data_IF_370921598618
#
_entry.id   IF_370921598618
#
_cell.length_a   1.000
_cell.length_b   1.000
_cell.length_c   1.000
_cell.angle_alpha   90.00
_cell.angle_beta   90.00
_cell.angle_gamma   90.00
#
_symmetry.space_group_name_H-M   'P 1'
#
loop_
_entity.id
_entity.type
_entity.pdbx_description
1 polymer ?
#
# COMPACT_ATOMS: atom_id res chain seq x y z
N UNK A 1 -21.60 -43.85 -48.23
CA UNK A 1 -20.29 -43.07 -47.92
C UNK A 1 -20.94 -41.48 -48.23
N UNK A 2 -22.12 -41.61 -47.83
CA UNK A 2 -22.47 -41.45 -46.33
C UNK A 2 -22.19 -39.50 -45.89
N UNK A 3 -22.28 -38.68 -45.73
CA UNK A 3 -23.68 -38.11 -44.75
C UNK A 3 -23.85 -36.43 -45.02
N UNK A 4 -24.92 -36.18 -45.24
CA UNK A 4 -25.69 -34.87 -45.06
C UNK A 4 -25.50 -34.51 -43.85
N UNK A 5 -25.15 -32.93 -43.85
CA UNK A 5 -26.31 -32.39 -44.01
C UNK A 5 -26.58 -31.62 -42.94
N UNK A 6 -26.52 -30.40 -42.11
CA UNK A 6 -27.40 -29.57 -41.41
C UNK A 6 -26.27 -28.13 -41.17
N UNK A 7 -26.63 -26.56 -42.09
CA UNK A 7 -27.84 -26.20 -42.50
C UNK A 7 -28.52 -25.55 -41.46
N UNK A 8 -28.60 -24.60 -41.18
CA UNK A 8 -29.24 -23.13 -41.39
C UNK A 8 -30.34 -23.08 -39.80
N UNK A 9 -30.90 -21.72 -39.78
CA UNK A 9 -31.70 -21.75 -38.30
C UNK A 9 -30.68 -21.45 -36.60
N UNK A 10 -30.98 -20.13 -36.02
CA UNK A 10 -32.14 -19.41 -35.92
C UNK A 10 -31.35 -17.65 -35.43
N UNK A 11 -32.47 -16.86 -36.10
CA UNK A 11 -32.23 -15.90 -36.20
C UNK A 11 -33.18 -15.16 -34.43
N UNK A 12 -33.35 -14.48 -33.96
CA UNK A 12 -33.89 -13.44 -33.20
C UNK A 12 -34.82 -13.82 -31.74
N UNK A 13 -34.48 -14.00 -30.71
CA UNK A 13 -35.48 -13.73 -30.11
C UNK A 13 -34.52 -12.16 -28.85
N UNK A 14 -34.66 -11.18 -28.37
CA UNK A 14 -34.85 -10.05 -28.01
C UNK A 14 -35.42 -10.61 -26.59
N UNK A 15 -35.36 -9.63 -25.46
CA UNK A 15 -36.17 -9.61 -23.90
C UNK A 15 -36.11 -10.57 -22.94
N UNK A 16 -35.61 -9.70 -21.71
CA UNK A 16 -36.17 -10.31 -20.19
C UNK A 16 -35.17 -11.91 -19.81
N UNK A 17 -34.30 -11.43 -19.09
CA UNK A 17 -34.28 -10.74 -17.29
C UNK A 17 -32.68 -10.71 -16.21
N UNK A 18 -32.69 -9.87 -15.80
CA UNK A 18 -31.39 -9.94 -14.53
C UNK A 18 -31.81 -11.69 -14.21
N UNK A 19 -30.22 -11.55 -13.49
CA UNK A 19 -29.70 -12.53 -12.34
C UNK A 19 -28.84 -13.52 -13.20
N UNK A 20 -27.41 -12.42 -13.03
CA UNK A 20 -26.67 -13.75 -12.74
C UNK A 20 -25.07 -13.26 -12.54
N UNK A 21 -24.98 -12.41 -11.86
CA UNK A 21 -23.98 -11.92 -11.70
C UNK A 21 -23.08 -12.95 -10.36
N UNK A 22 -22.02 -12.71 -10.19
CA UNK A 22 -21.29 -13.35 -9.16
C UNK A 22 -20.70 -15.41 -9.28
N UNK A 23 -19.30 -15.43 -9.75
CA UNK A 23 -18.41 -16.33 -9.53
C UNK A 23 -16.88 -15.65 -9.62
N UNK A 24 -16.23 -16.15 -8.86
CA UNK A 24 -14.61 -15.69 -8.42
C UNK A 24 -14.26 -14.48 -7.25
N UNK A 25 -14.83 -14.83 -6.24
CA UNK A 25 -14.37 -14.50 -4.54
C UNK A 25 -13.72 -15.80 -4.05
N UNK A 26 -12.46 -15.76 -4.34
CA UNK A 26 -11.81 -17.03 -3.76
C UNK A 26 -10.53 -16.47 -2.51
N UNK A 27 -11.63 -15.58 -1.79
CA UNK A 27 -10.56 -15.02 -0.61
C UNK A 27 -10.09 -16.45 0.37
N UNK A 28 -8.52 -16.36 0.66
CA UNK A 28 -7.97 -16.59 1.65
C UNK A 28 -8.75 -16.37 2.84
N UNK A 29 -9.43 -16.99 3.36
CA UNK A 29 -10.30 -17.02 4.41
C UNK A 29 -9.31 -17.57 5.93
N UNK A 30 -8.53 -16.83 6.59
CA UNK A 30 -7.70 -17.19 8.22
C UNK A 30 -9.24 -17.33 8.72
N UNK A 31 -9.74 -18.17 9.20
CA UNK A 31 -10.31 -18.17 10.38
C UNK A 31 -9.33 -18.69 11.42
N UNK A 32 -9.15 -18.55 12.52
CA UNK A 32 -8.97 -19.22 13.17
C UNK A 32 -10.21 -19.69 14.34
N UNK A 33 -10.13 -21.20 14.07
CA UNK A 33 -10.95 -21.64 15.34
C UNK A 33 -10.66 -21.86 16.40
N UNK A 34 -11.81 -21.41 17.20
CA UNK A 34 -11.91 -20.80 18.59
C UNK A 34 -12.57 -21.97 18.53
N UNK A 35 -11.48 -23.35 19.46
CA UNK A 35 -11.67 -24.83 19.95
C UNK A 35 -12.27 -24.14 21.10
N UNK A 36 -13.55 -23.96 21.77
CA UNK A 36 -13.60 -23.83 23.54
C UNK A 36 -13.60 -25.26 24.05
N UNK A 37 -11.75 -25.50 24.44
CA UNK A 37 -12.13 -26.55 24.99
C UNK A 37 -11.22 -25.94 26.17
N UNK A 38 -12.22 -25.78 27.05
CA UNK A 38 -11.48 -25.27 28.97
C UNK A 38 -10.04 -25.95 29.16
N UNK A 39 -8.91 -25.53 28.82
CA UNK A 39 -7.48 -25.60 28.96
C UNK A 39 -7.44 -25.10 30.71
N UNK A 40 -7.45 -26.18 31.71
CA UNK A 40 -7.17 -25.67 32.84
C UNK A 40 -5.70 -25.46 33.29
N UNK A 41 -5.38 -24.17 32.86
CA UNK A 41 -4.06 -24.25 33.11
C UNK A 41 -3.70 -25.08 34.79
N UNK A 42 -1.90 -25.49 34.43
CA UNK A 42 -1.26 -25.91 35.76
C UNK A 42 -1.41 -24.85 37.10
N UNK A 43 -1.93 -25.10 38.21
CA UNK A 43 -2.07 -24.39 39.26
C UNK A 43 -0.28 -23.95 40.17
N UNK A 44 0.31 -23.92 38.94
CA UNK A 44 1.97 -24.14 39.71
C UNK A 44 2.56 -23.28 38.67
N UNK A 45 2.29 -21.80 38.64
CA UNK A 45 3.35 -20.79 38.73
C UNK A 45 3.03 -19.08 38.87
N UNK A 46 2.44 -19.03 40.23
CA UNK A 46 2.16 -17.73 40.50
C UNK A 46 2.46 -17.42 42.07
N UNK A 47 3.47 -17.28 42.39
CA UNK A 47 4.42 -16.75 43.14
C UNK A 47 6.35 -16.10 42.92
N UNK A 48 5.85 -15.07 41.98
CA UNK A 48 6.93 -14.37 41.79
C UNK A 48 6.86 -12.86 40.65
N UNK A 49 5.97 -12.76 40.77
CA UNK A 49 5.65 -11.10 39.51
C UNK A 49 4.87 -10.37 40.33
N UNK A 50 5.67 -9.47 41.11
CA UNK A 50 4.87 -8.44 41.70
C UNK A 50 5.26 -7.40 41.10
N UNK A 51 4.38 -6.48 41.21
CA UNK A 51 3.83 -5.32 40.61
C UNK A 51 4.39 -4.70 39.53
N UNK A 52 3.55 -5.02 38.48
CA UNK A 52 3.69 -4.55 36.89
C UNK A 52 2.71 -3.26 37.14
N UNK A 53 2.66 -2.46 37.07
CA UNK A 53 0.94 -1.70 37.45
C UNK A 53 0.91 -1.84 35.51
N UNK A 54 -0.44 -2.27 34.83
CA UNK A 54 -0.90 -1.70 33.74
C UNK A 54 -0.83 -0.23 33.90
N UNK A 55 -0.43 0.26 33.10
CA UNK A 55 -0.60 2.25 33.18
C UNK A 55 0.57 2.69 32.53
N UNK A 56 1.56 2.03 31.91
CA UNK A 56 2.09 2.81 31.18
C UNK A 56 2.33 2.39 29.33
N UNK A 57 1.79 2.93 29.14
CA UNK A 57 1.91 3.30 27.32
C UNK A 57 2.64 3.81 27.66
N UNK A 58 3.94 2.74 26.69
CA UNK A 58 5.06 2.98 26.33
C UNK A 58 4.90 4.39 24.91
N UNK A 59 4.62 5.47 25.35
CA UNK A 59 4.59 5.98 24.26
C UNK A 59 6.41 5.93 23.38
N UNK A 60 6.54 6.07 22.14
CA UNK A 60 7.90 5.59 21.52
C UNK A 60 8.62 7.14 21.59
N UNK A 61 9.66 6.77 22.36
CA UNK A 61 10.57 7.90 22.49
C UNK A 61 11.00 8.18 21.45
N UNK A 62 10.72 7.95 20.20
CA UNK A 62 11.18 8.66 18.76
C UNK A 62 11.19 10.20 18.89
N UNK A 63 9.86 10.39 19.34
CA UNK A 63 9.22 11.99 19.09
C UNK A 63 9.87 13.03 19.68
N UNK A 64 10.83 12.66 20.21
CA UNK A 64 11.60 14.00 21.56
C UNK A 64 12.53 15.00 20.63
N UNK A 65 12.76 14.49 19.69
CA UNK A 65 14.18 15.41 19.54
C UNK A 65 13.41 16.09 18.10
N UNK A 66 12.76 17.34 18.58
CA UNK A 66 12.63 18.58 17.38
C UNK A 66 13.51 19.36 16.54
N UNK A 67 15.15 18.43 16.76
CA UNK A 67 16.52 18.82 16.16
C UNK A 67 16.83 17.83 15.60
N UNK A 68 16.01 16.93 14.66
CA UNK A 68 16.61 16.29 13.68
C UNK A 68 16.57 17.17 12.36
N UNK A 69 18.17 18.17 12.26
CA UNK A 69 17.80 18.57 10.98
C UNK A 69 18.07 17.48 9.72
N UNK A 70 17.03 17.19 9.20
CA UNK A 70 17.03 16.41 8.18
C UNK A 70 18.12 16.90 6.91
N UNK A 71 19.40 16.45 6.55
CA UNK A 71 20.00 17.02 5.48
C UNK A 71 19.37 16.76 4.30
N UNK A 72 18.75 17.49 3.55
CA UNK A 72 17.68 17.70 2.47
C UNK A 72 18.37 17.37 1.78
N UNK A 73 19.52 17.72 1.16
CA UNK A 73 20.46 17.78 -0.05
C UNK A 73 20.97 16.48 -0.65
N UNK A 74 20.87 15.29 0.02
CA UNK A 74 20.84 13.87 -0.34
C UNK A 74 19.96 13.43 -0.90
N UNK A 75 18.66 13.93 -1.12
CA UNK A 75 17.52 13.17 -1.49
C UNK A 75 16.98 13.82 -2.70
N UNK A 76 16.74 13.30 -3.71
CA UNK A 76 16.05 14.03 -4.77
C UNK A 76 14.20 14.23 -4.34
N UNK A 77 13.92 13.78 -3.30
CA UNK A 77 12.32 13.77 -3.03
C UNK A 77 12.63 13.82 -1.65
N UNK A 78 11.46 14.56 -0.99
CA UNK A 78 11.13 14.92 0.59
C UNK A 78 9.58 15.38 0.73
N UNK A 79 8.99 14.91 1.66
CA UNK A 79 7.82 15.60 2.58
C UNK A 79 8.21 16.91 3.07
N UNK A 80 8.07 18.27 2.74
CA UNK A 80 8.56 19.00 3.29
C UNK A 80 7.56 19.55 4.02
N UNK A 81 6.05 19.79 3.79
CA UNK A 81 5.08 19.81 4.95
C UNK A 81 3.65 18.63 5.03
N UNK A 82 3.20 19.14 5.95
CA UNK A 82 1.47 18.64 6.26
C UNK A 82 0.92 19.49 6.13
N UNK A 83 -0.50 19.45 5.49
CA UNK A 83 -1.18 20.27 4.53
C UNK A 83 -2.68 19.69 5.35
N UNK A 84 -3.26 20.38 6.46
CA UNK A 84 -4.53 19.66 6.99
C UNK A 84 -5.85 20.94 6.00
N UNK A 85 -6.48 20.42 5.02
CA UNK A 85 -7.20 21.41 4.21
C UNK A 85 -8.84 20.25 3.79
N UNK A 86 -9.53 19.93 4.77
CA UNK A 86 -10.70 19.18 5.32
C UNK A 86 -10.30 17.80 5.59
N UNK A 87 -8.71 17.13 4.71
CA UNK A 87 -8.08 15.64 5.20
C UNK A 87 -6.79 16.55 5.33
N UNK A 88 -5.56 15.21 5.92
CA UNK A 88 -4.56 15.49 5.89
C UNK A 88 -3.90 15.26 4.68
N UNK A 89 -3.02 15.78 4.27
CA UNK A 89 -2.47 15.50 2.57
C UNK A 89 -1.18 15.76 3.16
N UNK A 90 0.41 15.13 2.56
CA UNK A 90 1.28 15.61 2.71
C UNK A 90 2.00 16.28 1.26
N UNK A 91 3.11 17.88 1.40
CA UNK A 91 3.52 18.17 0.48
C UNK A 91 4.56 17.85 -0.12
N UNK A 92 4.82 17.14 -0.93
CA UNK A 92 6.31 16.65 -1.34
C UNK A 92 6.86 17.72 -2.66
N UNK A 93 7.86 17.43 -2.43
CA UNK A 93 8.80 18.60 -3.75
C UNK A 93 10.16 17.62 -3.59
N UNK A 94 10.77 17.39 -5.20
CA UNK A 94 11.74 17.21 -5.12
C UNK A 94 12.02 17.08 -7.25
N UNK A 95 13.03 16.65 -7.53
CA UNK A 95 13.30 16.30 -8.77
C UNK A 95 13.33 15.12 -9.51
N UNK A 96 12.83 14.71 -10.49
CA UNK A 96 13.28 13.42 -11.49
C UNK A 96 13.29 14.10 -12.84
N UNK A 97 13.36 12.99 -13.90
CA UNK A 97 14.04 12.91 -15.01
C UNK A 97 12.89 13.43 -15.50
N UNK A 98 11.70 13.81 -15.25
CA UNK A 98 10.61 14.55 -15.37
C UNK A 98 10.72 15.83 -15.29
N UNK A 99 11.16 16.66 -14.44
CA UNK A 99 11.80 17.67 -13.96
C UNK A 99 11.34 17.80 -12.36
N UNK A 100 11.33 19.19 -12.13
CA UNK A 100 10.28 19.35 -10.58
C UNK A 100 9.10 19.23 -10.18
N UNK A 101 9.17 18.45 -9.07
CA UNK A 101 8.22 17.78 -8.28
C UNK A 101 7.52 18.98 -7.38
N UNK A 102 6.27 19.27 -7.46
CA UNK A 102 5.57 20.23 -5.88
C UNK A 102 4.08 19.44 -6.06
N UNK A 103 3.99 18.91 -5.46
CA UNK A 103 2.55 18.11 -5.60
C UNK A 103 2.19 17.62 -4.05
N UNK A 104 0.94 17.53 -3.64
CA UNK A 104 0.15 16.69 -2.23
C UNK A 104 -0.43 15.23 -2.76
N UNK A 105 0.00 14.47 -1.36
CA UNK A 105 -0.73 13.31 -1.69
C UNK A 105 -0.80 12.71 -0.49
N UNK A 106 -2.26 12.42 0.15
CA UNK A 106 -2.68 11.93 1.39
C UNK A 106 -2.31 10.47 1.67
N UNK A 107 -2.23 10.13 2.66
CA UNK A 107 -2.50 8.57 3.28
C UNK A 107 -3.19 7.64 2.39
N UNK A 108 -4.36 7.76 1.83
CA UNK A 108 -4.54 6.50 0.84
C UNK A 108 -4.15 6.64 -0.56
N UNK A 109 -3.23 7.28 -1.05
CA UNK A 109 -2.58 6.99 -2.12
C UNK A 109 -1.25 6.58 -2.00
N UNK A 110 -0.51 6.74 -0.56
CA UNK A 110 0.93 5.78 -0.51
C UNK A 110 0.47 4.60 -0.44
N UNK A 111 -0.84 4.45 0.46
CA UNK A 111 -1.16 3.04 0.41
C UNK A 111 -1.47 2.60 -0.53
N UNK A 112 -2.60 2.96 -1.71
CA UNK A 112 -2.60 2.52 -2.84
C UNK A 112 -1.20 2.08 -3.66
N UNK A 113 -0.31 3.19 -3.69
CA UNK A 113 0.63 2.79 -4.61
C UNK A 113 1.92 1.68 -3.73
N UNK A 114 2.02 1.61 -2.63
CA UNK A 114 2.52 0.25 -2.09
C UNK A 114 1.76 -0.53 -2.40
N UNK A 115 0.79 -0.93 -2.13
CA UNK A 115 -0.18 -2.15 -2.72
C UNK A 115 0.65 -2.88 -3.73
N UNK A 116 -0.26 -1.86 -5.02
CA UNK A 116 0.21 -1.97 -6.06
C UNK A 116 1.87 -2.71 -6.47
N UNK A 117 2.31 -1.77 -5.56
CA UNK A 117 4.50 -2.19 -6.30
C UNK A 117 4.37 -3.52 -5.50
N UNK A 118 3.99 -4.06 -4.12
CA UNK A 118 4.01 -5.64 -3.55
C UNK A 118 3.37 -6.57 -4.45
N UNK A 119 2.39 -5.78 -5.19
CA UNK A 119 1.44 -6.88 -6.15
C UNK A 119 2.15 -7.24 -7.34
N UNK A 120 2.95 -6.16 -8.38
CA UNK A 120 3.97 -6.06 -9.17
C UNK A 120 5.04 -5.97 -9.41
N UNK A 121 5.79 -6.51 -8.30
CA UNK A 121 7.10 -6.45 -8.36
C UNK A 121 7.57 -7.50 -7.00
N UNK A 122 7.08 -8.84 -7.43
CA UNK A 122 6.74 -9.81 -6.22
C UNK A 122 8.38 -10.36 -6.25
N UNK A 123 9.01 -10.65 -4.88
CA UNK A 123 9.86 -11.07 -4.39
C UNK A 123 11.20 -9.62 -4.35
N UNK A 124 10.35 -8.24 -4.43
CA UNK A 124 11.70 -7.34 -4.57
C UNK A 124 11.27 -6.54 -2.76
N UNK A 125 11.82 -6.37 -2.48
CA UNK A 125 11.98 -5.58 -1.09
C UNK A 125 10.95 -4.28 -1.44
N UNK A 126 9.92 -4.09 -1.42
CA UNK A 126 9.07 -2.31 -1.08
C UNK A 126 8.83 -1.84 0.52
N UNK A 127 9.71 -0.89 0.54
CA UNK A 127 9.54 -0.27 1.73
C UNK A 127 8.15 -0.25 2.69
N UNK A 128 8.36 -0.02 3.67
CA UNK A 128 7.48 -0.28 4.77
C UNK A 128 6.82 1.18 4.69
N UNK A 129 5.20 1.18 4.78
CA UNK A 129 4.25 2.76 5.07
C UNK A 129 3.85 2.40 6.69
N UNK A 130 3.45 3.43 7.15
CA UNK A 130 2.34 3.61 8.61
C UNK A 130 1.62 2.23 8.08
N UNK A 131 0.73 1.63 8.86
CA UNK A 131 -0.67 0.84 9.15
C UNK A 131 -1.24 2.01 9.31
N UNK A 132 -2.51 1.84 8.51
CA UNK A 132 -4.01 1.38 8.31
C UNK A 132 -4.41 1.78 10.18
N UNK A 133 -4.77 3.02 10.47
CA UNK A 133 -5.32 3.57 11.61
C UNK A 133 -6.95 4.14 11.53
N UNK A 134 -7.95 3.04 11.81
CA UNK A 134 -9.08 3.29 11.74
C UNK A 134 -9.71 4.12 12.78
N UNK A 135 -9.30 4.16 14.18
CA UNK A 135 -9.20 5.15 15.11
C UNK A 135 -8.31 6.42 15.60
N UNK A 136 -8.15 7.38 16.06
CA UNK A 136 -7.41 8.40 16.12
C UNK A 136 -6.64 8.85 14.76
N UNK A 137 -7.30 8.71 13.77
CA UNK A 137 -6.83 8.64 12.67
C UNK A 137 -5.80 10.10 12.25
N UNK A 138 -6.77 11.40 13.12
CA UNK A 138 -6.39 12.59 12.78
C UNK A 138 -5.78 13.17 13.80
N UNK A 139 -5.16 12.57 15.00
CA UNK A 139 -4.31 12.95 16.20
C UNK A 139 -2.69 13.77 15.78
N UNK A 140 -2.60 14.38 15.97
CA UNK A 140 -1.25 15.01 15.84
C UNK A 140 -0.46 14.30 15.76
N UNK A 141 -0.05 13.68 16.57
CA UNK A 141 0.67 12.40 16.98
C UNK A 141 0.70 11.17 15.65
N UNK A 142 -0.18 10.79 15.22
CA UNK A 142 -0.30 10.13 14.31
C UNK A 142 0.01 10.40 12.78
N UNK A 143 -0.15 11.97 12.82
CA UNK A 143 -0.04 12.67 11.75
C UNK A 143 1.16 12.75 11.46
N UNK A 144 1.96 13.38 12.20
CA UNK A 144 3.57 13.19 12.56
C UNK A 144 4.14 11.81 12.21
N UNK A 145 3.82 11.13 12.83
CA UNK A 145 4.56 9.65 12.78
C UNK A 145 4.27 9.18 11.29
N UNK A 146 2.77 9.22 10.75
CA UNK A 146 2.76 8.91 9.50
C UNK A 146 3.63 10.38 8.61
N UNK A 147 3.80 11.13 8.59
CA UNK A 147 4.91 12.04 8.31
C UNK A 147 6.18 11.53 7.62
N UNK A 148 6.82 11.43 8.92
CA UNK A 148 7.90 10.81 9.19
C UNK A 148 8.30 9.47 8.16
N UNK A 149 7.37 8.44 8.71
CA UNK A 149 7.48 7.41 8.05
C UNK A 149 7.32 7.33 6.41
N UNK A 150 6.11 7.97 6.21
CA UNK A 150 5.69 8.83 4.49
C UNK A 150 6.94 9.20 3.58
N UNK A 151 7.69 10.07 4.57
CA UNK A 151 9.24 10.76 4.41
C UNK A 151 10.00 9.48 3.89
N UNK A 152 10.34 8.88 4.82
CA UNK A 152 11.54 8.08 4.52
C UNK A 152 10.94 6.50 3.66
N UNK A 153 9.67 6.36 3.57
CA UNK A 153 9.21 5.53 2.32
C UNK A 153 9.63 6.06 1.36
N UNK A 154 9.23 7.18 0.63
CA UNK A 154 9.65 8.00 -0.65
C UNK A 154 11.11 8.28 -0.54
N UNK A 155 12.08 8.33 0.19
CA UNK A 155 13.31 8.56 0.28
C UNK A 155 14.64 7.28 0.05
N UNK A 156 13.45 5.88 0.90
CA UNK A 156 13.88 4.54 0.17
C UNK A 156 13.86 3.66 -1.13
N UNK A 157 12.05 4.26 -1.78
CA UNK A 157 11.57 4.11 -3.03
C UNK A 157 12.74 4.74 -4.05
N UNK A 158 13.39 5.87 -3.61
CA UNK A 158 13.70 7.00 -4.65
C UNK A 158 15.79 6.33 -4.80
N UNK A 159 16.12 5.49 -3.78
CA UNK A 159 17.68 4.80 -3.45
C UNK A 159 17.02 3.70 -4.53
N UNK A 160 16.10 3.27 -5.36
CA UNK A 160 15.93 1.94 -5.85
C UNK A 160 15.11 2.09 -7.21
N UNK A 161 16.18 2.51 -8.40
CA UNK A 161 15.95 2.74 -9.74
C UNK A 161 14.77 2.28 -10.23
N UNK A 162 14.66 0.44 -10.49
CA UNK A 162 13.42 0.06 -11.01
C UNK A 162 12.44 0.09 -10.32
N UNK A 163 11.65 0.43 -9.04
CA UNK A 163 11.29 1.68 -8.50
C UNK A 163 11.02 2.88 -8.57
N UNK A 164 11.60 3.74 -8.52
CA UNK A 164 11.68 5.15 -8.68
C UNK A 164 11.14 4.75 -9.89
N UNK A 165 11.67 4.45 -11.43
CA UNK A 165 11.69 4.61 -12.77
C UNK A 165 10.33 3.87 -12.38
N UNK A 166 9.58 3.15 -12.05
CA UNK A 166 8.49 2.20 -12.09
C UNK A 166 7.11 3.16 -13.06
N UNK A 167 6.02 2.66 -13.16
CA UNK A 167 5.19 3.47 -14.00
C UNK A 167 4.13 3.75 -12.83
N UNK A 168 4.30 2.77 -11.33
CA UNK A 168 3.63 3.22 -10.65
C UNK A 168 3.74 3.98 -10.12
N UNK A 169 5.18 4.45 -9.83
CA UNK A 169 5.74 5.72 -9.33
C UNK A 169 5.71 6.73 -9.76
N UNK A 170 5.41 6.86 -11.13
CA UNK A 170 5.23 7.60 -12.37
C UNK A 170 4.00 8.06 -12.18
N UNK A 171 2.84 7.57 -12.48
CA UNK A 171 1.19 7.78 -11.61
C UNK A 171 1.56 7.89 -10.21
N UNK A 172 1.44 7.78 -9.49
CA UNK A 172 1.86 8.78 -8.19
C UNK A 172 2.63 9.96 -7.93
N UNK A 173 3.20 10.56 -8.84
CA UNK A 173 3.99 11.63 -8.79
C UNK A 173 3.15 12.63 -10.04
N UNK A 174 2.83 11.51 -11.30
CA UNK A 174 2.16 12.75 -12.33
C UNK A 174 1.13 11.50 -12.42
N UNK A 175 0.14 11.94 -11.66
CA UNK A 175 -1.05 11.17 -12.34
C UNK A 175 -2.00 11.50 -13.17
N UNK A 176 -2.36 11.17 -14.41
CA UNK A 176 -3.46 11.37 -15.58
C UNK A 176 -4.96 11.42 -14.81
N UNK A 177 -5.14 11.17 -13.88
CA UNK A 177 -6.71 11.01 -13.21
C UNK A 177 -6.33 10.77 -11.95
N UNK A 178 -7.43 10.02 -11.08
CA UNK A 178 -7.44 9.95 -9.97
C UNK A 178 -6.20 8.97 -9.32
N UNK A 179 -5.38 8.91 -8.67
CA UNK A 179 -4.27 8.06 -8.58
C UNK A 179 -4.49 6.63 -8.10
N UNK A 180 -5.70 6.38 -6.97
CA UNK A 180 -6.38 4.83 -6.73
C UNK A 180 -6.67 3.94 -8.08
N UNK A 181 -7.24 4.98 -8.42
CA UNK A 181 -7.94 4.27 -10.32
C UNK A 181 -6.74 3.90 -11.03
N UNK A 182 -6.45 5.37 -11.52
CA UNK A 182 -4.94 4.53 -12.16
C UNK A 182 -4.43 4.01 -11.98
N UNK A 183 -3.59 3.49 -10.42
CA UNK A 183 -2.71 2.13 -10.00
C UNK A 183 -3.73 1.27 -10.16
N UNK A 184 -5.34 0.98 -9.99
CA UNK A 184 -5.70 -0.20 -10.12
C UNK A 184 -6.24 -0.81 -11.34
N UNK A 185 -5.58 0.16 -12.84
CA UNK A 185 -5.96 -0.17 -13.89
C UNK A 185 -4.47 -0.86 -14.47
N UNK A 186 -3.13 -1.08 -13.62
CA UNK A 186 -2.40 -1.43 -13.70
C UNK A 186 -2.53 -2.81 -13.57
N UNK A 187 -2.03 -3.76 -14.91
CA UNK A 187 -2.44 -5.29 -14.79
C UNK A 187 -1.25 -5.80 -13.62
N UNK A 188 -1.42 -7.07 -13.64
CA UNK A 188 -0.22 -7.73 -12.78
C UNK A 188 1.12 -7.96 -13.41
N UNK A 189 2.42 -8.10 -13.86
CA UNK A 189 3.47 -8.08 -14.30
C UNK A 189 3.58 -9.66 -14.04
N UNK A 190 4.29 -10.29 -15.40
CA UNK A 190 4.87 -11.19 -15.72
C UNK A 190 6.27 -11.59 -15.19
N UNK A 191 7.16 -12.76 -14.41
CA UNK A 191 8.52 -12.51 -14.40
C UNK A 191 9.50 -12.04 -15.60
N UNK A 192 9.23 -11.99 -16.41
CA UNK A 192 9.97 -12.30 -17.17
C UNK A 192 9.55 -10.43 -17.64
N UNK A 193 8.97 -9.33 -17.67
CA UNK A 193 8.77 -8.36 -17.51
C UNK A 193 9.41 -7.79 -16.21
N UNK A 194 9.40 -8.12 -14.96
CA UNK A 194 10.05 -7.76 -13.93
C UNK A 194 11.55 -8.31 -14.09
N UNK A 195 12.16 -8.89 -14.57
CA UNK A 195 13.74 -9.19 -15.08
C UNK A 195 13.90 -8.39 -16.29
N UNK A 196 12.80 -8.10 -16.93
CA UNK A 196 13.61 -7.43 -18.17
C UNK A 196 14.19 -5.67 -17.36
N UNK A 197 13.20 -5.09 -16.47
CA UNK A 197 13.01 -3.88 -16.37
C UNK A 197 14.65 -4.01 -15.47
N UNK A 198 14.66 -4.64 -14.90
CA UNK A 198 15.78 -4.86 -13.20
C UNK A 198 17.25 -5.04 -14.64
N UNK A 199 17.08 -5.92 -15.40
CA UNK A 199 18.61 -5.90 -16.37
C UNK A 199 18.68 -4.47 -17.08
N UNK A 200 17.86 -3.59 -16.65
CA UNK A 200 18.08 -2.00 -17.48
C UNK A 200 19.02 -1.43 -16.21
N UNK A 201 19.07 -2.27 -15.19
CA UNK A 201 19.74 -1.45 -13.91
C UNK A 201 20.65 -2.28 -13.38
N UNK A 202 20.95 -3.16 -14.24
CA UNK A 202 22.51 -4.22 -13.61
C UNK A 202 23.45 -4.30 -14.20
#
# INVERSE_FOLDING_TARGET
MDENRYDTYWDQTAENNNEEEEEYDKGYNYEPEVDNEEEKLPQAFSEDLGDLKLGDTMQPTFMQDDKIEWDRSEYDICIVEIVKQGHTSYKIKGVDKNGELDICRRYKEFYALRNVMRKRWVGFYIPGIPPKKPIGNKEDIVVKERWYLLNRFLQEVSKIPHLWESEEMGIFLRPKMDVEKNLNLLGKMTSEQILERISTYC
#
